data_IF_277720911709
#
_entry.id   IF_277720911709
#
_cell.length_a   1.000
_cell.length_b   1.000
_cell.length_c   1.000
_cell.angle_alpha   90.00
_cell.angle_beta   90.00
_cell.angle_gamma   90.00
#
_symmetry.space_group_name_H-M   'P 1'
#
loop_
_entity.id
_entity.type
_entity.pdbx_description
1 polymer ?
#
# COMPACT_ATOMS: atom_id res chain seq x y z
N UNK A 1 -17.11 -28.88 -9.47
CA UNK A 1 -16.41 -28.38 -10.35
C UNK A 1 -15.44 -27.69 -9.45
N UNK A 2 -14.15 -27.81 -9.72
CA UNK A 2 -12.88 -27.39 -9.22
C UNK A 2 -12.70 -25.89 -9.72
N UNK A 3 -12.72 -24.65 -9.14
CA UNK A 3 -12.55 -23.60 -9.65
C UNK A 3 -10.63 -23.32 -10.50
N UNK A 4 -10.90 -22.45 -11.48
CA UNK A 4 -9.71 -22.13 -12.23
C UNK A 4 -8.72 -21.14 -10.98
N UNK A 5 -7.00 -21.28 -10.99
CA UNK A 5 -6.31 -20.52 -10.50
C UNK A 5 -5.93 -19.57 -11.28
N UNK A 6 -5.92 -18.16 -10.85
CA UNK A 6 -5.85 -17.04 -11.66
C UNK A 6 -4.79 -16.45 -11.66
N UNK A 7 -4.47 -15.99 -13.06
CA UNK A 7 -2.91 -16.00 -13.69
C UNK A 7 -2.14 -14.68 -12.55
N UNK A 8 -0.84 -14.87 -12.68
CA UNK A 8 0.19 -14.05 -12.23
C UNK A 8 -0.11 -12.89 -11.95
N UNK A 9 -0.95 -11.89 -12.62
CA UNK A 9 -0.91 -10.67 -12.99
C UNK A 9 -2.58 -10.12 -12.31
N UNK A 10 -3.19 -11.34 -11.72
CA UNK A 10 -4.70 -10.86 -11.76
C UNK A 10 -4.51 -10.15 -10.55
N UNK A 11 -3.60 -9.51 -9.99
CA UNK A 11 -3.75 -8.80 -8.62
C UNK A 11 -2.62 -8.91 -7.64
N UNK A 12 -2.50 -8.13 -6.31
CA UNK A 12 -1.27 -7.90 -5.94
C UNK A 12 -0.39 -9.71 -5.56
N UNK A 13 0.68 -10.00 -5.42
CA UNK A 13 1.28 -11.06 -4.95
C UNK A 13 1.14 -11.36 -3.63
N UNK A 14 1.50 -9.80 -3.01
CA UNK A 14 2.08 -9.85 -1.80
C UNK A 14 1.95 -8.39 -0.94
N UNK A 15 1.59 -8.12 -0.40
CA UNK A 15 1.05 -6.56 1.05
C UNK A 15 2.00 -6.73 2.12
N UNK A 16 3.30 -5.70 2.02
CA UNK A 16 3.88 -5.82 3.44
C UNK A 16 3.21 -4.48 3.97
N UNK A 17 3.29 -4.27 5.46
CA UNK A 17 3.61 -3.40 6.43
C UNK A 17 5.08 -2.81 7.24
N UNK A 18 4.83 -1.44 6.69
CA UNK A 18 6.06 -1.12 7.08
C UNK A 18 5.39 -0.07 8.18
N UNK A 19 6.13 -0.07 9.98
CA UNK A 19 5.73 1.38 10.30
C UNK A 19 6.54 2.20 10.37
N UNK A 20 6.39 3.56 10.28
CA UNK A 20 6.85 4.99 10.35
C UNK A 20 6.44 5.66 11.42
N UNK A 21 7.19 6.95 11.71
CA UNK A 21 6.88 7.91 12.59
C UNK A 21 5.95 9.05 12.18
N UNK A 22 5.97 9.15 10.86
CA UNK A 22 4.69 10.23 10.35
C UNK A 22 4.36 9.64 8.84
N UNK A 23 3.03 9.14 8.35
CA UNK A 23 2.12 8.61 7.50
C UNK A 23 2.27 9.94 6.64
N UNK A 24 1.84 11.51 7.11
CA UNK A 24 1.74 12.50 6.11
C UNK A 24 2.55 12.70 5.45
N UNK A 25 4.06 13.07 6.27
CA UNK A 25 5.28 13.06 5.84
C UNK A 25 5.38 12.71 5.35
N UNK A 26 5.67 11.27 5.26
CA UNK A 26 6.15 9.96 4.14
C UNK A 26 5.37 9.73 2.95
N UNK A 27 3.52 10.39 3.18
CA UNK A 27 3.05 10.42 1.74
C UNK A 27 3.55 11.63 0.91
N UNK A 28 3.52 12.61 1.20
CA UNK A 28 4.62 13.89 1.08
C UNK A 28 5.64 13.69 0.32
N UNK A 29 6.37 13.03 0.62
CA UNK A 29 7.82 12.48 0.11
C UNK A 29 7.91 11.87 -0.91
N UNK A 30 6.62 10.48 -0.88
CA UNK A 30 6.56 9.89 -1.83
C UNK A 30 5.49 10.26 -2.90
N UNK A 31 5.02 10.86 -2.66
CA UNK A 31 4.61 11.77 -4.03
C UNK A 31 5.25 12.99 -4.78
N UNK A 32 5.67 13.86 -4.23
CA UNK A 32 7.09 14.40 -4.79
C UNK A 32 8.22 13.42 -5.40
N UNK A 33 8.14 12.27 -5.05
CA UNK A 33 8.95 11.11 -5.96
C UNK A 33 8.37 11.15 -6.62
N UNK A 34 7.03 10.91 -7.57
CA UNK A 34 5.91 11.08 -8.31
C UNK A 34 5.64 9.37 -7.76
N UNK A 35 5.50 8.65 -6.82
CA UNK A 35 4.89 7.53 -6.25
C UNK A 35 3.26 8.01 -5.96
N UNK A 36 2.47 7.90 -7.09
CA UNK A 36 1.09 7.09 -6.52
C UNK A 36 0.60 6.32 -5.54
N UNK A 37 -0.44 7.27 -4.50
CA UNK A 37 -0.61 6.50 -3.46
C UNK A 37 -2.22 5.67 -4.02
N UNK A 38 -2.28 4.39 -3.66
CA UNK A 38 -3.79 3.32 -3.73
C UNK A 38 -4.80 4.03 -3.11
N UNK A 39 -4.51 4.55 -1.63
CA UNK A 39 -5.23 4.70 -0.76
C UNK A 39 -4.60 5.69 0.33
N UNK A 40 -5.56 6.43 1.39
CA UNK A 40 -4.64 7.33 2.07
C UNK A 40 -3.78 8.46 1.74
N UNK A 41 -3.21 8.94 2.25
CA UNK A 41 -3.27 9.05 4.29
C UNK A 41 -4.62 9.15 4.61
N UNK A 42 -4.69 8.25 5.79
CA UNK A 42 -6.29 8.11 6.07
C UNK A 42 -6.46 7.36 7.87
N UNK A 43 -7.31 7.35 8.38
CA UNK A 43 -7.70 6.96 9.94
C UNK A 43 -8.09 5.98 10.01
N UNK A 44 -8.01 4.95 10.08
CA UNK A 44 -8.44 3.46 10.00
C UNK A 44 -9.69 3.48 11.61
N UNK A 45 -10.68 2.78 11.59
CA UNK A 45 -11.60 2.72 12.81
C UNK A 45 -10.78 2.04 13.79
N UNK A 46 -9.88 1.16 13.97
CA UNK A 46 -9.10 0.53 15.04
C UNK A 46 -7.90 1.95 15.30
N UNK A 47 -7.86 2.49 14.70
CA UNK A 47 -6.70 4.13 15.18
C UNK A 47 -5.39 4.01 14.48
N UNK A 48 -5.27 3.45 13.56
CA UNK A 48 -3.88 3.73 13.24
C UNK A 48 -4.00 4.67 11.99
N UNK A 49 -2.89 5.38 11.48
CA UNK A 49 -2.90 5.94 10.44
C UNK A 49 -2.31 4.99 9.11
N UNK A 50 -2.67 5.34 8.18
CA UNK A 50 -2.16 4.38 6.64
C UNK A 50 -2.19 5.08 5.55
N UNK A 51 -1.22 4.34 4.67
CA UNK A 51 -1.61 4.82 3.68
C UNK A 51 -0.96 3.60 2.35
N UNK A 52 -1.45 3.40 0.83
CA UNK A 52 -0.51 2.10 0.36
C UNK A 52 -0.81 2.65 -0.59
N UNK A 53 0.57 2.12 -1.55
CA UNK A 53 1.38 2.21 -2.84
C UNK A 53 1.64 0.88 -3.44
N UNK A 54 1.55 1.04 -4.79
CA UNK A 54 2.23 0.09 -5.70
C UNK A 54 3.80 -0.04 -6.02
N UNK A 55 4.34 -0.75 -6.08
CA UNK A 55 5.96 -0.82 -6.11
C UNK A 55 5.92 -1.27 -8.06
N UNK A 56 7.47 -1.25 -8.55
CA UNK A 56 7.20 -1.83 -10.14
C UNK A 56 7.10 -3.45 -9.97
N UNK A 57 7.36 -3.87 -9.20
CA UNK A 57 7.35 -5.51 -9.10
C UNK A 57 5.84 -6.14 -8.74
N UNK A 58 4.82 -4.84 -8.52
CA UNK A 58 3.72 -4.96 -8.15
C UNK A 58 3.16 -5.85 -6.92
N UNK A 59 4.14 -5.05 -5.78
CA UNK A 59 3.78 -5.46 -4.60
C UNK A 59 2.70 -4.29 -3.77
N UNK A 60 2.47 -4.46 -2.90
CA UNK A 60 1.54 -3.31 -1.82
C UNK A 60 2.29 -3.40 -0.66
N UNK A 61 2.53 -2.22 -0.48
CA UNK A 61 3.04 -1.49 0.58
C UNK A 61 2.06 -0.92 1.40
N UNK A 62 1.80 -0.69 2.36
CA UNK A 62 1.41 -0.08 3.87
C UNK A 62 2.39 0.38 4.32
N UNK A 63 2.24 2.41 4.40
CA UNK A 63 3.28 2.55 6.02
C UNK A 63 2.21 2.66 6.85
N UNK A 64 1.90 2.51 8.02
CA UNK A 64 1.46 2.92 8.90
C UNK A 64 2.35 3.55 10.17
N UNK A 65 1.49 4.35 11.34
CA UNK A 65 1.59 4.51 12.70
C UNK A 65 0.59 4.42 13.58
#
# INVERSE_FOLDING_TARGET
EVAAVASPDAGSRMQFTISVDDVDATCADLQARGVELLNGPMDRPWGIRTATFRDPAGHIWEIAH
#
